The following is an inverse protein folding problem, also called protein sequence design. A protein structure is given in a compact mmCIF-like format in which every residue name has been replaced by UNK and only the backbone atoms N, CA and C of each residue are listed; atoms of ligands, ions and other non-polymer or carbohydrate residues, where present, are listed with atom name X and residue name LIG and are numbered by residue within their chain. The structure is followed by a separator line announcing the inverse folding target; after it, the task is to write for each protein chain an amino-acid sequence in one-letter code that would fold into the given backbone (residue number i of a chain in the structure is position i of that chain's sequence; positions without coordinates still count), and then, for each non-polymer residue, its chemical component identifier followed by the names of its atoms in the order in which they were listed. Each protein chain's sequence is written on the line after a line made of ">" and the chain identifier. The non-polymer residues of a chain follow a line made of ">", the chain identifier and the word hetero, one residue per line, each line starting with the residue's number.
data_IF_636160418311
#
_entry.id   IF_636160418311
#
_cell.length_a   1.000
_cell.length_b   1.000
_cell.length_c   1.000
_cell.angle_alpha   90.00
_cell.angle_beta   90.00
_cell.angle_gamma   90.00
#
_symmetry.space_group_name_H-M   'P 1'
#
loop_
_entity.id
_entity.type
_entity.pdbx_description
1 polymer ?
#
# COMPACT_ATOMS: atom_id res chain seq x y z
N UNK A 1 -12.19 -0.97 -1.71
CA UNK A 1 -12.21 0.31 -0.44
C UNK A 1 -12.04 -0.61 0.14
N UNK A 2 -13.31 -1.28 0.90
CA UNK A 2 -13.76 -1.60 2.07
C UNK A 2 -12.86 -2.75 2.41
N UNK A 3 -11.94 -3.20 2.08
CA UNK A 3 -10.39 -3.85 3.09
C UNK A 3 -9.97 -2.98 3.80
N UNK A 4 -9.57 -1.94 2.53
CA UNK A 4 -8.86 -0.82 3.41
C UNK A 4 -9.26 -0.26 5.15
N UNK A 5 -10.53 0.22 4.55
CA UNK A 5 -11.46 0.88 5.69
C UNK A 5 -11.49 0.15 6.78
N UNK A 6 -11.47 -1.16 6.47
CA UNK A 6 -11.46 -2.27 7.45
C UNK A 6 -10.35 -2.26 8.27
N UNK A 7 -9.14 -2.71 7.61
CA UNK A 7 -7.90 -2.89 8.23
C UNK A 7 -7.64 -1.48 9.17
N UNK A 8 -7.91 -0.15 8.44
CA UNK A 8 -7.66 1.25 9.17
C UNK A 8 -8.55 1.18 10.62
N UNK A 9 -9.79 0.60 10.83
CA UNK A 9 -10.77 1.16 11.47
C UNK A 9 -10.22 -0.15 12.64
N UNK A 10 -9.66 -1.31 12.46
CA UNK A 10 -9.17 -2.20 13.48
C UNK A 10 -7.22 -1.90 14.00
N UNK A 11 -6.85 -0.88 13.68
CA UNK A 11 -5.76 -0.46 13.38
C UNK A 11 -5.31 0.67 14.65
N UNK A 12 -4.61 0.30 15.57
CA UNK A 12 -3.87 1.70 16.18
C UNK A 12 -3.07 2.64 15.89
N UNK A 13 -2.85 2.33 14.80
CA UNK A 13 -1.56 2.91 14.02
C UNK A 13 -2.26 3.03 12.72
N UNK A 14 -1.35 4.11 11.88
CA UNK A 14 -2.15 4.49 10.29
C UNK A 14 -1.43 3.26 9.75
N UNK A 15 -2.00 2.63 8.58
CA UNK A 15 -1.76 1.83 7.32
C UNK A 15 -1.70 1.88 6.36
N UNK A 16 -0.20 1.65 5.64
CA UNK A 16 0.40 2.07 5.04
C UNK A 16 -0.37 1.12 3.63
N UNK A 17 -0.33 1.51 2.43
CA UNK A 17 -1.44 1.10 1.15
C UNK A 17 -0.04 1.10 0.25
N UNK A 18 0.40 -0.10 -0.05
CA UNK A 18 0.77 -0.33 -1.47
C UNK A 18 -0.28 -1.14 -2.94
N UNK A 19 -0.14 -0.44 -4.17
CA UNK A 19 -0.48 -0.54 -5.29
C UNK A 19 0.76 -0.77 -6.17
N UNK A 20 0.30 -1.47 -7.39
CA UNK A 20 0.85 -1.98 -8.57
C UNK A 20 0.19 -0.93 -9.44
N UNK A 21 0.85 0.18 -10.11
CA UNK A 21 0.76 0.51 -11.38
C UNK A 21 0.63 0.32 -12.68
N UNK A 22 0.24 -0.48 -13.67
CA UNK A 22 0.20 -0.11 -14.95
C UNK A 22 -0.83 0.46 -16.03
N UNK A 23 -0.33 0.10 -17.57
CA UNK A 23 -1.32 0.93 -18.17
C UNK A 23 -2.31 0.36 -18.31
N UNK A 24 -2.78 -1.10 -17.84
CA UNK A 24 -4.01 -1.59 -18.14
C UNK A 24 -4.95 -1.29 -16.69
N UNK A 25 -4.34 -0.15 -15.85
CA UNK A 25 -4.57 -0.23 -14.49
C UNK A 25 -4.06 -0.05 -13.33
N UNK A 26 -4.91 0.10 -11.96
CA UNK A 26 -4.00 -0.17 -10.78
C UNK A 26 -4.58 -1.31 -10.11
N UNK A 27 -3.66 -2.04 -9.37
CA UNK A 27 -4.32 -3.46 -8.83
C UNK A 27 -3.77 -3.31 -7.44
N UNK A 28 -4.58 -3.23 -6.18
CA UNK A 28 -3.80 -3.27 -4.73
C UNK A 28 -3.11 -4.28 -4.65
N UNK A 29 -1.83 -4.33 -3.68
CA UNK A 29 -0.63 -4.58 -3.54
C UNK A 29 -0.73 -5.57 -2.02
N UNK A 30 -0.65 -4.70 -1.40
CA UNK A 30 -0.57 -4.59 0.16
C UNK A 30 -1.03 -3.32 1.01
N UNK A 31 -1.70 -4.18 1.87
CA UNK A 31 -2.57 -2.94 2.89
C UNK A 31 -1.42 -3.57 4.73
N UNK A 32 -0.67 -2.70 5.30
CA UNK A 32 -0.05 -3.48 6.34
C UNK A 32 -0.04 -2.16 7.54
N UNK A 33 0.71 -2.66 8.95
CA UNK A 33 0.79 -1.54 9.81
C UNK A 33 2.00 -1.05 10.00
N UNK A 34 3.04 -1.36 8.88
CA UNK A 34 4.10 -1.01 8.84
C UNK A 34 4.31 -0.03 7.63
N UNK A 35 5.27 0.73 7.55
CA UNK A 35 5.62 1.58 6.63
C UNK A 35 6.54 0.93 5.41
N UNK A 36 6.43 0.38 5.02
CA UNK A 36 6.81 -0.33 3.44
C UNK A 36 7.29 0.81 2.19
N UNK A 37 7.12 1.97 2.66
CA UNK A 37 7.54 3.16 1.63
C UNK A 37 8.93 3.15 2.00
N UNK A 38 9.55 2.92 2.88
CA UNK A 38 11.07 3.08 3.19
C UNK A 38 11.65 2.47 1.98
N UNK A 39 11.24 1.20 1.62
CA UNK A 39 11.49 -0.34 0.96
C UNK A 39 11.35 0.47 -0.95
N UNK A 40 10.39 1.34 -0.54
CA UNK A 40 10.01 1.10 -2.31
C UNK A 40 11.22 1.54 -3.34
N UNK A 41 11.04 0.85 -4.70
CA UNK A 41 12.11 1.50 -5.35
C UNK A 41 12.28 2.78 -5.83
N UNK A 42 13.18 3.47 -5.57
CA UNK A 42 13.14 5.02 -6.42
C UNK A 42 13.54 4.69 -7.94
N UNK A 43 12.87 5.53 -8.77
CA UNK A 43 12.97 5.39 -10.50
C UNK A 43 14.29 5.01 -10.71
N UNK A 44 14.96 5.51 -10.12
CA UNK A 44 16.91 5.34 -10.07
C UNK A 44 17.21 3.75 -10.47
N UNK A 45 16.32 2.85 -9.55
CA UNK A 45 16.66 1.66 -9.17
C UNK A 45 15.44 0.86 -10.06
N UNK A 46 15.64 0.60 -11.36
CA UNK A 46 14.78 -0.41 -12.40
C UNK A 46 15.58 -0.81 -13.45
#
# INVERSE_FOLDING_TARGET
>A
INHIERRQKHSSVEVSVAWLEAPEGSQLLLVANEDFCHWQPTAKTF
#
